data_IF_263504557219
#
_entry.id   IF_263504557219
#
_cell.length_a   1.000
_cell.length_b   1.000
_cell.length_c   1.000
_cell.angle_alpha   90.00
_cell.angle_beta   90.00
_cell.angle_gamma   90.00
#
_symmetry.space_group_name_H-M   'P 1'
#
loop_
_entity.id
_entity.type
_entity.pdbx_description
1 polymer ?
#
# COMPACT_ATOMS: atom_id res chain seq x y z
N UNK A 1 8.37 15.97 2.18
CA UNK A 1 9.19 17.58 1.56
C UNK A 1 9.52 17.33 0.21
N UNK A 2 9.77 18.88 -0.46
CA UNK A 2 10.13 18.77 -1.84
C UNK A 2 10.25 17.47 -2.67
N UNK A 3 11.37 16.98 -2.11
CA UNK A 3 12.34 15.61 -2.87
C UNK A 3 11.41 14.88 -3.21
N UNK A 4 10.95 14.73 -1.71
CA UNK A 4 9.72 13.06 -2.24
C UNK A 4 9.04 13.45 -2.98
N UNK A 5 8.35 14.49 -3.23
CA UNK A 5 6.94 14.92 -3.75
C UNK A 5 7.62 14.68 -5.43
N UNK A 6 8.86 15.18 -5.64
CA UNK A 6 9.07 15.55 -7.03
C UNK A 6 10.05 13.77 -7.35
N UNK A 7 10.62 13.03 -6.42
CA UNK A 7 10.79 11.50 -6.63
C UNK A 7 9.69 10.86 -6.98
N UNK A 8 8.69 11.38 -6.84
CA UNK A 8 6.88 10.69 -6.71
C UNK A 8 6.95 10.82 -8.29
N UNK A 9 6.53 11.99 -8.76
CA UNK A 9 6.42 12.54 -10.31
C UNK A 9 7.13 11.77 -11.16
N UNK A 10 8.93 11.36 -10.95
CA UNK A 10 9.70 10.95 -11.66
C UNK A 10 9.06 9.48 -11.62
N UNK A 11 9.03 8.45 -10.63
CA UNK A 11 8.12 7.63 -10.52
C UNK A 11 6.98 7.32 -11.48
N UNK A 12 6.03 8.29 -10.94
CA UNK A 12 4.98 8.11 -12.10
C UNK A 12 5.59 8.29 -13.30
N UNK A 13 6.00 9.27 -14.32
CA UNK A 13 6.11 8.91 -15.47
C UNK A 13 7.07 7.64 -15.95
N UNK A 14 7.94 7.58 -15.18
CA UNK A 14 8.98 6.01 -15.48
C UNK A 14 7.56 4.91 -15.82
N UNK A 15 6.69 4.72 -14.94
CA UNK A 15 5.33 3.88 -14.75
C UNK A 15 4.90 3.71 -15.90
N UNK A 16 4.74 5.19 -16.42
CA UNK A 16 3.46 5.31 -18.03
C UNK A 16 4.04 5.13 -18.54
N UNK A 17 5.71 5.47 -18.78
CA UNK A 17 6.54 4.68 -20.09
C UNK A 17 6.75 3.51 -20.14
N UNK A 18 6.90 2.55 -18.87
CA UNK A 18 6.86 1.26 -18.78
C UNK A 18 5.68 0.21 -19.43
N UNK A 19 4.28 1.17 -19.35
CA UNK A 19 3.23 0.54 -19.54
C UNK A 19 2.88 0.79 -20.88
N UNK A 20 3.44 1.86 -21.34
CA UNK A 20 3.23 1.92 -23.11
C UNK A 20 4.06 1.16 -23.41
N UNK A 21 5.68 0.83 -23.02
CA UNK A 21 6.71 0.09 -23.97
C UNK A 21 6.07 -1.70 -23.55
N UNK A 22 5.18 -2.05 -23.05
CA UNK A 22 4.73 -3.18 -22.46
C UNK A 22 3.46 -2.85 -23.55
N UNK A 23 2.58 -2.19 -23.80
CA UNK A 23 1.43 -2.56 -24.09
C UNK A 23 2.26 -2.82 -26.08
N UNK A 24 3.31 -1.74 -26.57
CA UNK A 24 3.61 -1.71 -27.76
C UNK A 24 4.70 -3.13 -28.13
N UNK A 25 5.61 -3.83 -26.74
CA UNK A 25 5.80 -5.19 -27.17
C UNK A 25 5.32 -5.97 -27.20
N UNK A 26 3.79 -6.16 -26.87
CA UNK A 26 2.86 -6.90 -25.89
C UNK A 26 3.76 -8.69 -25.02
N UNK A 27 2.35 -9.08 -24.97
CA UNK A 27 2.21 -9.92 -23.81
C UNK A 27 3.04 -11.12 -24.34
N UNK A 28 3.35 -11.46 -25.76
CA UNK A 28 3.94 -12.91 -26.11
C UNK A 28 4.92 -12.29 -27.43
N UNK A 29 5.93 -11.37 -27.11
CA UNK A 29 6.75 -10.89 -28.63
C UNK A 29 7.50 -12.16 -29.16
N UNK A 30 7.31 -12.41 -30.58
CA UNK A 30 7.89 -13.65 -31.46
C UNK A 30 8.93 -12.79 -31.93
N UNK A 31 9.62 -11.37 -31.33
CA UNK A 31 10.95 -11.35 -31.71
C UNK A 31 11.83 -11.60 -30.70
N UNK A 32 13.66 -11.98 -31.00
CA UNK A 32 14.27 -11.75 -29.68
C UNK A 32 14.69 -10.64 -29.05
N UNK A 33 14.60 -9.23 -29.72
CA UNK A 33 14.75 -7.99 -29.50
C UNK A 33 13.11 -8.11 -28.19
N UNK A 34 12.04 -8.07 -28.89
CA UNK A 34 11.04 -8.13 -27.86
C UNK A 34 11.11 -8.81 -26.80
N UNK A 35 11.60 -9.76 -26.76
CA UNK A 35 11.45 -10.25 -25.19
C UNK A 35 12.46 -10.14 -24.19
N UNK A 36 13.68 -9.28 -25.22
CA UNK A 36 14.75 -9.25 -24.04
C UNK A 36 14.24 -7.47 -23.06
N UNK A 37 13.11 -7.21 -23.97
CA UNK A 37 12.47 -5.25 -23.86
C UNK A 37 11.65 -6.05 -22.54
N UNK A 38 10.58 -7.22 -22.46
CA UNK A 38 9.98 -7.61 -21.66
C UNK A 38 10.59 -7.90 -20.23
N UNK A 39 11.75 -8.62 -20.57
CA UNK A 39 12.49 -9.19 -19.10
C UNK A 39 13.41 -7.87 -18.87
N UNK A 40 13.72 -6.64 -19.29
CA UNK A 40 14.09 -5.76 -18.81
C UNK A 40 13.17 -4.99 -18.00
N UNK A 41 11.76 -4.92 -18.76
CA UNK A 41 10.39 -4.07 -18.17
C UNK A 41 10.02 -5.11 -16.70
N UNK A 42 10.40 -6.17 -16.49
CA UNK A 42 9.91 -7.30 -15.51
C UNK A 42 11.29 -7.20 -14.73
N UNK A 43 12.35 -6.89 -14.89
CA UNK A 43 13.56 -6.75 -13.96
C UNK A 43 13.07 -5.29 -13.43
N UNK A 44 13.11 -4.04 -14.38
CA UNK A 44 12.79 -2.69 -13.90
C UNK A 44 11.37 -2.67 -12.87
N UNK A 45 10.24 -3.13 -12.89
CA UNK A 45 9.74 -3.34 -12.15
C UNK A 45 9.71 -4.21 -10.85
N UNK A 46 11.14 -4.65 -11.30
CA UNK A 46 10.87 -5.61 -9.44
C UNK A 46 12.00 -4.82 -8.93
N UNK A 47 13.04 -4.00 -9.23
CA UNK A 47 13.51 -2.97 -8.99
C UNK A 47 12.64 -1.47 -8.27
N UNK A 48 11.89 -1.50 -9.23
CA UNK A 48 10.90 -0.34 -8.56
C UNK A 48 10.00 -0.82 -7.50
N UNK A 49 9.73 -1.68 -7.65
CA UNK A 49 9.00 -2.51 -6.29
C UNK A 49 9.78 -1.89 -4.85
N UNK A 50 11.40 -2.31 -5.39
CA UNK A 50 11.90 -2.31 -3.66
C UNK A 50 12.26 -1.07 -4.16
N UNK A 51 12.76 0.30 -5.01
CA UNK A 51 12.52 1.11 -4.37
C UNK A 51 11.37 2.04 -4.00
N UNK A 52 10.02 1.66 -4.47
CA UNK A 52 9.55 1.86 -3.42
C UNK A 52 8.86 1.52 -1.81
N UNK A 53 9.98 0.73 -1.41
CA UNK A 53 10.29 0.73 -0.48
C UNK A 53 11.14 1.74 0.25
N UNK A 54 11.74 2.09 -0.05
CA UNK A 54 13.23 3.20 0.39
C UNK A 54 12.06 4.68 0.11
N UNK A 55 11.13 4.72 -0.73
CA UNK A 55 10.37 6.27 -0.89
C UNK A 55 8.97 6.23 -0.13
N UNK A 56 8.55 4.57 0.82
CA UNK A 56 7.58 4.46 1.37
C UNK A 56 7.96 5.44 2.84
N UNK A 57 6.34 5.56 3.51
CA UNK A 57 7.18 6.50 4.96
C UNK A 57 7.78 5.41 5.81
N UNK A 58 8.39 5.49 6.84
CA UNK A 58 8.60 5.40 7.72
C UNK A 58 7.52 4.38 8.96
N UNK A 59 6.63 3.85 8.02
CA UNK A 59 6.06 2.45 8.68
C UNK A 59 6.50 1.34 8.15
N UNK A 60 6.49 0.82 9.00
CA UNK A 60 6.89 -0.74 9.63
C UNK A 60 5.54 -1.58 9.12
N UNK A 61 4.24 -0.69 8.98
CA UNK A 61 2.98 -1.35 8.40
C UNK A 61 2.43 -1.05 7.33
N UNK A 62 2.82 -1.80 6.13
CA UNK A 62 2.38 -0.98 4.92
C UNK A 62 0.60 -0.95 4.80
N UNK A 63 -0.28 -0.33 5.37
CA UNK A 63 -1.17 0.40 5.27
C UNK A 63 -1.85 0.65 3.99
N UNK A 64 -1.34 1.05 2.84
CA UNK A 64 -1.60 1.75 1.74
C UNK A 64 -1.19 1.17 0.05
N UNK A 65 -0.09 -0.49 0.95
CA UNK A 65 0.45 -1.23 -0.56
C UNK A 65 0.61 -2.32 -0.39
N UNK A 66 0.20 -2.83 -1.29
CA UNK A 66 0.55 -4.55 -1.01
C UNK A 66 2.05 -4.82 -1.06
N UNK A 67 2.69 -4.84 -0.25
CA UNK A 67 3.65 -4.96 -0.04
C UNK A 67 3.98 -6.75 -0.20
N UNK A 68 4.10 -7.09 -1.28
CA UNK A 68 4.55 -9.16 -0.86
C UNK A 68 5.92 -9.34 -0.28
N UNK A 69 6.35 -8.37 0.03
CA UNK A 69 7.36 -8.21 1.18
C UNK A 69 7.50 -8.21 2.94
N UNK A 70 5.89 -7.77 3.06
CA UNK A 70 6.19 -7.18 4.89
C UNK A 70 5.71 -8.45 5.46
N UNK A 71 6.47 -9.36 6.57
CA UNK A 71 6.13 -10.43 6.92
C UNK A 71 5.29 -9.94 8.26
N UNK A 72 5.29 -8.64 8.56
CA UNK A 72 4.45 -8.12 9.69
C UNK A 72 3.04 -7.94 9.64
N UNK A 73 2.61 -7.86 8.44
CA UNK A 73 0.98 -8.73 7.46
C UNK A 73 0.67 -9.22 7.67
N UNK A 74 1.16 -10.90 7.87
CA UNK A 74 0.54 -12.27 8.09
C UNK A 74 0.35 -12.29 9.66
N UNK A 75 0.57 -11.69 10.21
CA UNK A 75 0.25 -12.01 11.71
C UNK A 75 -1.50 -11.64 11.90
N UNK A 76 -2.23 -12.17 12.29
CA UNK A 76 -3.44 -12.53 12.79
C UNK A 76 -3.94 -11.75 13.53
N UNK A 77 -2.99 -10.90 14.54
CA UNK A 77 -3.48 -9.72 15.10
C UNK A 77 -3.03 -8.39 14.29
N UNK A 78 -2.29 -8.10 13.21
CA UNK A 78 -1.92 -7.30 12.39
C UNK A 78 -3.45 -7.40 11.39
N UNK A 79 -3.38 -8.14 10.78
CA UNK A 79 -4.54 -8.53 9.98
C UNK A 79 -6.03 -8.05 10.56
N UNK A 80 -6.22 -8.09 12.02
CA UNK A 80 -7.58 -7.84 12.95
C UNK A 80 -7.20 -6.67 13.09
N UNK A 81 -6.24 -5.94 12.99
CA UNK A 81 -6.28 -4.54 13.57
C UNK A 81 -6.36 -3.66 12.35
N UNK A 82 -6.22 -4.13 11.37
CA UNK A 82 -6.23 -2.98 9.90
C UNK A 82 -7.49 -3.53 10.03
N UNK A 83 -7.87 -4.47 9.92
CA UNK A 83 -9.46 -4.78 9.48
C UNK A 83 -10.63 -4.01 10.34
N UNK A 84 -9.82 -3.88 11.64
CA UNK A 84 -10.77 -3.08 12.46
C UNK A 84 -10.72 -1.59 12.47
N UNK A 85 -9.73 -0.70 11.96
CA UNK A 85 -9.47 0.62 10.99
C UNK A 85 -10.52 0.74 10.38
N UNK A 86 -10.03 -0.66 9.15
CA UNK A 86 -11.17 0.04 8.23
C UNK A 86 -12.62 -0.95 8.22
N UNK A 87 -12.99 -0.80 9.57
CA UNK A 87 -14.20 -1.26 9.85
C UNK A 87 -15.02 0.21 10.10
N UNK A 88 -15.73 0.58 8.95
CA UNK A 88 -16.19 2.43 8.83
C UNK A 88 -17.97 2.18 8.14
N UNK A 89 -18.35 1.29 8.76
CA UNK A 89 -19.77 0.91 8.35
C UNK A 89 -21.05 2.28 8.49
N UNK A 90 -20.48 2.81 9.43
CA UNK A 90 -21.25 3.91 10.26
C UNK A 90 -20.41 5.09 9.91
N UNK A 91 -19.25 5.51 9.60
CA UNK A 91 -18.64 6.49 8.94
C UNK A 91 -19.91 7.59 7.68
N UNK A 92 -19.74 8.73 7.82
CA UNK A 92 -20.41 9.59 7.29
C UNK A 92 -19.85 9.35 5.80
N UNK A 93 -20.97 9.11 4.88
CA UNK A 93 -20.46 9.18 3.39
C UNK A 93 -19.50 10.26 2.87
N UNK A 94 -18.17 9.80 1.98
CA UNK A 94 -17.44 10.81 1.54
C UNK A 94 -18.09 11.67 0.44
N UNK A 95 -18.03 12.79 0.47
CA UNK A 95 -18.70 13.38 -0.27
C UNK A 95 -18.02 13.24 -1.98
N UNK A 96 -17.16 12.70 -2.24
CA UNK A 96 -16.37 12.53 -3.17
C UNK A 96 -15.66 10.77 -3.51
N UNK A 97 -17.25 9.85 -3.12
CA UNK A 97 -17.09 8.38 -3.72
C UNK A 97 -16.72 8.30 -4.89
N UNK A 98 -15.66 8.69 -5.70
CA UNK A 98 -15.02 7.91 -6.52
C UNK A 98 -14.80 6.57 -6.32
N UNK A 99 -14.91 5.57 -7.35
CA UNK A 99 -14.08 4.37 -7.32
C UNK A 99 -12.54 4.41 -6.91
N UNK A 100 -12.55 3.80 -5.83
CA UNK A 100 -10.92 3.99 -5.16
C UNK A 100 -9.91 3.22 -4.95
N UNK A 101 -9.02 2.93 -5.24
CA UNK A 101 -8.35 1.60 -5.14
C UNK A 101 -8.15 0.61 -3.88
N UNK A 102 -8.53 2.04 -2.95
CA UNK A 102 -8.54 1.49 -1.35
C UNK A 102 -9.90 1.67 -0.67
N UNK A 103 -10.31 0.86 0.23
CA UNK A 103 -11.11 1.37 1.08
C UNK A 103 -11.09 2.37 2.12
N UNK A 104 -12.17 3.67 2.02
CA UNK A 104 -11.60 4.53 3.11
C UNK A 104 -11.62 4.04 4.43
N UNK A 105 -11.07 4.35 5.39
CA UNK A 105 -11.42 4.60 7.00
C UNK A 105 -11.25 5.84 8.01
N UNK A 106 -11.73 5.26 9.24
CA UNK A 106 -11.65 6.43 9.83
C UNK A 106 -10.71 7.94 9.76
N UNK A 107 -9.46 7.44 9.77
CA UNK A 107 -8.37 8.39 9.52
C UNK A 107 -8.08 9.21 8.11
N UNK A 108 -9.20 8.29 6.91
CA UNK A 108 -9.38 9.98 5.89
C UNK A 108 -10.41 10.63 6.11
N UNK A 109 -11.16 10.31 6.88
CA UNK A 109 -12.44 11.32 7.25
C UNK A 109 -11.88 11.84 8.37
N UNK A 110 -11.14 12.09 9.28
CA UNK A 110 -10.14 12.64 10.12
C UNK A 110 -9.35 13.80 9.21
N UNK A 111 -8.20 12.94 8.50
CA UNK A 111 -7.90 14.08 7.15
C UNK A 111 -8.91 14.80 6.18
N UNK A 112 -9.88 14.51 5.88
CA UNK A 112 -10.97 15.39 5.35
C UNK A 112 -11.61 16.17 6.06
N UNK A 113 -11.88 15.83 7.53
CA UNK A 113 -12.57 16.95 8.41
C UNK A 113 -11.63 18.33 8.56
N UNK A 114 -10.32 17.55 9.40
CA UNK A 114 -9.09 18.58 9.73
C UNK A 114 -8.18 18.85 9.00
N UNK A 115 -8.39 18.44 7.82
CA UNK A 115 -7.03 19.28 7.16
C UNK A 115 -5.46 18.11 7.34
N UNK A 116 -5.36 17.23 8.01
CA UNK A 116 -4.40 17.03 8.55
C UNK A 116 -3.71 16.47 7.21
N UNK A 117 -2.41 17.00 7.35
CA UNK A 117 -1.74 16.19 6.82
C UNK A 117 -1.22 14.82 6.46
N UNK A 118 -0.81 14.55 4.89
CA UNK A 118 -1.00 13.38 4.95
C UNK A 118 0.00 12.26 5.35
N UNK A 119 1.00 12.70 5.88
CA UNK A 119 2.41 11.81 7.07
C UNK A 119 2.03 11.82 7.94
N UNK A 120 1.19 12.60 8.42
CA UNK A 120 0.85 13.02 10.25
C UNK A 120 -0.85 11.48 10.30
N UNK A 121 -1.17 11.81 8.95
CA UNK A 121 -2.54 10.44 9.24
C UNK A 121 -1.86 8.90 8.94
N UNK A 122 -0.67 9.21 8.12
CA UNK A 122 -0.28 7.63 7.76
C UNK A 122 0.77 7.39 9.01
N UNK A 123 1.35 7.91 9.78
CA UNK A 123 1.77 8.00 11.09
C UNK A 123 1.51 7.44 11.88
N UNK A 124 0.20 8.52 12.25
CA UNK A 124 -0.77 7.99 13.41
C UNK A 124 -1.70 6.79 13.21
N UNK A 125 -2.49 6.49 11.51
CA UNK A 125 -2.47 5.39 11.28
C UNK A 125 -1.69 4.00 11.73
N UNK A 126 -0.22 3.88 11.37
CA UNK A 126 -0.13 2.84 11.78
C UNK A 126 -0.15 2.93 13.24
N UNK A 127 0.70 3.69 13.87
CA UNK A 127 0.62 3.87 15.66
C UNK A 127 -0.52 3.17 16.19
N UNK A 128 -1.55 3.36 15.75
CA UNK A 128 -2.70 2.98 16.24
C UNK A 128 -3.17 1.60 15.70
N UNK A 129 -2.42 0.95 15.03
CA UNK A 129 -2.83 -0.25 13.81
C UNK A 129 -1.97 -1.24 14.87
N UNK A 130 -0.42 -0.77 15.26
CA UNK A 130 0.88 -1.30 16.07
C UNK A 130 0.33 -1.76 17.49
N UNK A 131 -0.47 -0.75 18.40
CA UNK A 131 -0.61 -0.79 19.44
C UNK A 131 -2.65 -1.53 19.69
N UNK A 132 -3.33 -1.76 18.61
CA UNK A 132 -4.14 -2.73 18.73
C UNK A 132 -3.78 -4.01 18.63
N UNK A 133 -2.42 -4.26 17.68
CA UNK A 133 -1.96 -5.62 17.55
C UNK A 133 -1.82 -6.01 18.16
N UNK A 134 -0.55 -5.31 19.65
CA UNK A 134 0.24 -5.07 20.18
C UNK A 134 -1.21 -5.74 21.76
N UNK A 135 -2.11 -5.18 21.60
CA UNK A 135 -3.27 -5.55 22.57
C UNK A 135 -4.30 -7.12 22.41
N UNK A 136 -3.60 -7.22 21.35
CA UNK A 136 -4.24 -8.31 20.65
C UNK A 136 -3.43 -9.43 21.00
N UNK A 137 -2.04 -9.26 20.57
CA UNK A 137 -0.97 -10.19 21.04
C UNK A 137 -1.39 -11.15 22.49
N UNK A 138 -1.22 -9.78 23.43
CA UNK A 138 -1.50 -10.00 24.76
C UNK A 138 -2.76 -11.18 25.36
N UNK A 139 -3.77 -10.69 24.86
CA UNK A 139 -5.01 -11.31 25.07
C UNK A 139 -4.83 -13.21 24.34
N UNK A 140 -3.91 -13.68 23.65
CA UNK A 140 -3.97 -14.93 23.79
C UNK A 140 -5.28 -15.55 22.91
N UNK A 141 -5.52 -15.47 21.62
CA UNK A 141 -7.04 -15.99 20.72
C UNK A 141 -6.68 -17.08 21.21
N UNK A 142 -8.12 -17.56 21.72
CA UNK A 142 -8.55 -18.96 21.47
C UNK A 142 -8.14 -19.94 20.65
N UNK A 143 -7.46 -20.54 20.36
CA UNK A 143 -6.81 -21.41 19.20
C UNK A 143 -8.19 -22.29 19.34
N UNK A 144 -8.98 -21.46 17.87
CA UNK A 144 -9.75 -22.11 17.20
C UNK A 144 -9.34 -23.43 16.37
N UNK A 145 -8.71 -24.33 16.78
CA UNK A 145 -7.74 -25.79 16.85
C UNK A 145 -8.47 -26.70 17.79
N UNK A 146 -9.47 -26.77 18.28
CA UNK A 146 -9.70 -28.19 18.32
C UNK A 146 -10.98 -28.13 17.81
N UNK A 147 -11.31 -29.38 16.61
CA UNK A 147 -11.15 -30.69 17.15
C UNK A 147 -9.88 -31.34 15.86
#
# INVERSE_FOLDING_TARGET
>A
GARAMEMKKIYATLRALLDVLEILVGQAPSDRLGRQILEEIKKIKRSDAALRGELMPYNIIPLDASSVGNVVGFFPEVRAAIAAIQNCEDLPRFPYDTPQLRQKDIFDLLQYVFGFQDDNVRNQRENVALTLANAQSRLSLPNDTEP
#
